data_IF_481304427997
#
_entry.id   IF_481304427997
#
_cell.length_a   1.000
_cell.length_b   1.000
_cell.length_c   1.000
_cell.angle_alpha   90.00
_cell.angle_beta   90.00
_cell.angle_gamma   90.00
#
_symmetry.space_group_name_H-M   'P 1'
#
loop_
_entity.id
_entity.type
_entity.pdbx_description
1 polymer ?
#
# COMPACT_ATOMS: atom_id res chain seq x y z
N UNK A 1 -6.65 8.68 4.92
CA UNK A 1 -5.69 9.13 4.89
C UNK A 1 -4.89 9.10 3.79
N UNK A 2 -3.69 10.00 3.75
CA UNK A 2 -3.57 10.52 2.18
C UNK A 2 -2.00 9.92 2.68
N UNK A 3 -1.26 9.47 1.38
CA UNK A 3 0.12 8.89 1.46
C UNK A 3 1.06 9.75 0.15
N UNK A 4 2.03 10.23 1.07
CA UNK A 4 2.80 10.99 -0.15
C UNK A 4 4.70 10.42 0.51
N UNK A 5 5.43 10.54 -1.19
CA UNK A 5 6.78 10.51 -0.97
C UNK A 5 7.42 11.59 -0.76
N UNK A 6 9.02 11.53 -0.74
CA UNK A 6 9.39 12.82 -0.41
C UNK A 6 10.81 12.87 -1.91
N UNK A 7 10.69 11.81 -2.23
CA UNK A 7 11.62 11.51 -3.94
C UNK A 7 11.22 10.29 -4.19
N UNK A 8 11.95 10.61 -5.54
CA UNK A 8 10.59 9.98 -6.74
C UNK A 8 11.78 8.12 -7.09
N UNK A 9 12.20 7.99 -6.39
CA UNK A 9 12.67 6.67 -6.32
C UNK A 9 11.71 5.60 -5.43
N UNK A 10 10.94 6.10 -5.16
CA UNK A 10 9.85 5.17 -3.83
C UNK A 10 9.25 4.43 -4.67
N UNK A 11 8.86 3.16 -4.99
CA UNK A 11 8.45 1.93 -5.45
C UNK A 11 6.59 2.06 -5.87
N UNK A 12 6.40 2.83 -4.22
CA UNK A 12 5.24 3.14 -4.23
C UNK A 12 4.51 4.43 -4.61
N UNK A 13 4.74 4.95 -4.83
CA UNK A 13 4.77 6.06 -5.59
C UNK A 13 5.15 6.06 -7.88
N UNK A 14 4.58 5.00 -8.39
CA UNK A 14 4.82 4.88 -9.80
C UNK A 14 3.45 4.47 -10.62
N UNK A 15 3.60 4.53 -11.76
CA UNK A 15 2.62 3.97 -12.54
C UNK A 15 2.66 3.37 -14.06
N UNK A 16 2.31 2.56 -14.14
CA UNK A 16 2.08 2.10 -15.55
C UNK A 16 2.15 3.17 -16.31
N UNK A 17 2.76 2.64 -17.52
CA UNK A 17 2.52 3.92 -19.07
C UNK A 17 2.77 3.02 -19.74
N UNK A 18 2.15 2.87 -21.35
CA UNK A 18 2.68 2.72 -22.32
C UNK A 18 1.39 3.50 -23.80
N UNK A 19 1.93 3.63 -24.60
CA UNK A 19 0.93 3.67 -25.95
C UNK A 19 0.27 2.64 -26.53
N UNK A 20 -0.96 2.68 -26.37
CA UNK A 20 -2.00 1.65 -27.36
C UNK A 20 -1.60 1.53 -28.44
N UNK A 21 -1.02 2.39 -29.24
CA UNK A 21 -0.84 2.23 -30.97
C UNK A 21 0.52 1.35 -30.96
N UNK A 22 1.67 1.33 -29.94
CA UNK A 22 3.02 0.13 -29.93
C UNK A 22 2.19 -1.04 -29.31
N UNK A 23 1.22 -1.43 -29.49
CA UNK A 23 0.85 -2.68 -29.11
C UNK A 23 0.33 -3.20 -29.82
N UNK A 24 0.81 -4.85 -30.61
CA UNK A 24 0.37 -5.64 -31.60
C UNK A 24 -1.26 -5.70 -31.66
N UNK A 25 -2.06 -5.77 -32.62
CA UNK A 25 -3.13 -5.33 -32.67
C UNK A 25 -4.03 -7.16 -32.07
N UNK A 26 -3.39 -8.13 -32.55
CA UNK A 26 -3.13 -9.43 -32.03
C UNK A 26 -2.92 -10.14 -30.47
N UNK A 27 -2.72 -8.88 -29.96
CA UNK A 27 -1.89 -8.66 -28.44
C UNK A 27 -3.02 -9.70 -27.50
N UNK A 28 -2.62 -11.01 -26.81
CA UNK A 28 -3.33 -11.52 -25.87
C UNK A 28 -4.30 -10.87 -25.04
N UNK A 29 -3.61 -9.38 -24.62
CA UNK A 29 -3.52 -8.67 -23.62
C UNK A 29 -3.39 -9.24 -21.64
N UNK A 30 -1.88 -9.90 -21.54
CA UNK A 30 -1.73 -10.44 -20.64
C UNK A 30 -1.54 -9.19 -19.44
N UNK A 31 -1.30 -7.96 -19.75
CA UNK A 31 -1.25 -6.90 -18.83
C UNK A 31 -2.38 -6.58 -18.37
N UNK A 32 -3.61 -6.55 -19.31
CA UNK A 32 -4.97 -6.15 -18.49
C UNK A 32 -5.33 -7.12 -17.36
N UNK A 33 -5.28 -8.57 -17.86
CA UNK A 33 -5.90 -9.54 -17.46
C UNK A 33 -5.18 -9.76 -15.78
N UNK A 34 -3.61 -9.33 -15.74
CA UNK A 34 -3.15 -9.54 -14.23
C UNK A 34 -3.69 -8.71 -13.60
N UNK A 35 -4.03 -7.39 -14.54
CA UNK A 35 -4.03 -5.92 -13.25
C UNK A 35 -4.72 -5.87 -12.18
N UNK A 36 -4.76 -6.23 -11.06
CA UNK A 36 -5.79 -6.20 -9.98
C UNK A 36 -6.41 -5.26 -9.37
N UNK A 37 -6.67 -3.98 -9.59
CA UNK A 37 -7.24 -3.20 -10.31
C UNK A 37 -8.07 -2.56 -11.54
N UNK A 38 -8.12 -3.41 -12.26
CA UNK A 38 -8.49 -3.22 -13.95
C UNK A 38 -8.16 -1.69 -14.48
N UNK A 39 -6.72 -1.38 -14.19
CA UNK A 39 -6.55 0.00 -14.30
C UNK A 39 -5.63 -0.09 -15.82
N UNK A 40 -5.78 -1.04 -16.23
CA UNK A 40 -5.50 -1.62 -18.06
C UNK A 40 -7.09 -1.68 -19.02
N UNK A 41 -7.32 -0.79 -19.56
CA UNK A 41 -8.30 -0.94 -20.72
C UNK A 41 -7.99 -0.59 -22.09
N UNK A 42 -8.01 -2.14 -23.18
CA UNK A 42 -7.67 -2.01 -24.54
C UNK A 42 -8.75 -2.39 -25.31
N UNK A 43 -9.57 -1.91 -26.10
CA UNK A 43 -10.37 -2.21 -27.04
C UNK A 43 -9.84 -2.17 -28.72
N UNK A 44 -10.12 -3.08 -29.40
CA UNK A 44 -9.83 -3.18 -30.25
C UNK A 44 -10.67 -2.58 -31.65
N UNK A 45 -10.28 -1.66 -32.19
CA UNK A 45 -10.96 -1.07 -33.17
C UNK A 45 -10.42 -1.55 -34.42
N UNK A 46 -11.94 -1.63 -35.32
CA UNK A 46 -11.31 -1.60 -37.04
C UNK A 46 -11.00 -0.36 -37.39
N UNK A 47 -10.42 -0.55 -38.58
CA UNK A 47 -10.17 0.78 -39.23
C UNK A 47 -10.95 0.80 -40.67
N UNK A 48 -12.07 1.36 -40.61
CA UNK A 48 -13.40 1.87 -41.52
C UNK A 48 -12.12 2.23 -42.74
N UNK A 49 -11.22 1.65 -43.33
CA UNK A 49 -11.24 1.86 -45.11
C UNK A 49 -10.28 1.26 -45.60
N UNK A 50 -10.56 0.30 -46.10
CA UNK A 50 -10.36 -0.27 -47.67
C UNK A 50 -10.55 -1.76 -47.88
N UNK A 51 -11.99 -2.25 -48.56
CA UNK A 51 -12.60 -3.20 -49.39
C UNK A 51 -11.32 -3.24 -50.11
N UNK A 52 -10.34 -4.42 -49.70
CA UNK A 52 -9.60 -5.78 -49.86
C UNK A 52 -9.37 -6.79 -48.90
N UNK A 53 -10.09 -7.63 -49.16
CA UNK A 53 -9.60 -9.60 -48.47
C UNK A 53 -8.94 -8.92 -47.40
N UNK A 54 -9.75 -9.38 -45.73
CA UNK A 54 -9.31 -10.07 -44.80
C UNK A 54 -7.78 -10.14 -44.97
N UNK A 55 -7.39 -9.23 -43.98
CA UNK A 55 -5.79 -9.22 -43.33
C UNK A 55 -6.59 -9.26 -41.53
N UNK A 56 -6.97 -10.25 -40.69
CA UNK A 56 -6.58 -10.34 -39.55
C UNK A 56 -5.98 -9.31 -38.68
N UNK A 57 -4.53 -8.86 -39.16
CA UNK A 57 -3.57 -7.70 -38.73
C UNK A 57 -4.32 -6.45 -38.68
N UNK A 58 -5.41 -5.99 -39.61
CA UNK A 58 -5.96 -4.80 -39.63
C UNK A 58 -6.50 -4.23 -38.21
N UNK A 59 -6.37 -4.70 -37.31
CA UNK A 59 -6.93 -4.20 -36.25
C UNK A 59 -6.15 -3.00 -35.45
N UNK A 60 -6.59 -1.92 -34.88
CA UNK A 60 -5.99 -0.83 -33.85
C UNK A 60 -6.14 -1.38 -32.42
N UNK A 61 -5.33 -0.90 -31.27
CA UNK A 61 -5.56 -0.94 -30.07
C UNK A 61 -6.15 0.38 -29.71
N UNK A 62 -7.01 0.82 -28.57
CA UNK A 62 -7.41 2.08 -28.46
C UNK A 62 -7.40 1.82 -26.31
N UNK A 63 -7.62 2.65 -25.89
CA UNK A 63 -7.14 2.69 -24.86
C UNK A 63 -6.25 3.39 -23.57
N UNK A 64 -5.77 2.22 -22.98
CA UNK A 64 -4.48 2.28 -22.15
C UNK A 64 -4.80 2.50 -20.41
N UNK A 65 -3.55 3.02 -19.94
CA UNK A 65 -3.95 2.80 -18.53
C UNK A 65 -4.30 3.87 -17.87
N UNK A 66 -6.09 3.23 -17.26
CA UNK A 66 -6.86 4.27 -16.43
C UNK A 66 -5.88 4.82 -14.92
N UNK A 67 -5.42 5.79 -14.95
CA UNK A 67 -4.22 6.07 -13.83
C UNK A 67 -4.87 6.46 -12.10
N UNK A 68 -6.43 6.95 -12.31
CA UNK A 68 -6.77 7.05 -11.11
C UNK A 68 -6.95 5.13 -10.58
N UNK A 69 -7.18 4.34 -11.10
CA UNK A 69 -6.96 2.63 -10.50
C UNK A 69 -5.89 2.33 -10.42
N UNK A 70 -4.79 3.03 -11.57
CA UNK A 70 -3.38 2.51 -11.74
C UNK A 70 -2.59 3.00 -10.16
N UNK A 71 -2.34 1.52 -9.10
CA UNK A 71 -1.60 1.76 -7.67
C UNK A 71 -0.18 1.42 -7.97
N UNK A 72 0.71 1.45 -9.12
CA UNK A 72 1.74 1.01 -9.46
C UNK A 72 2.16 -0.23 -9.09
N UNK A 73 1.92 -1.08 -8.56
CA UNK A 73 1.96 -2.91 -8.51
C UNK A 73 3.15 -3.02 -9.25
N UNK A 74 2.61 -2.70 -10.72
CA UNK A 74 4.26 -3.14 -12.14
C UNK A 74 4.06 -4.93 -12.19
N UNK A 75 2.75 -5.16 -11.97
CA UNK A 75 2.41 -6.80 -12.31
C UNK A 75 2.13 -6.75 -13.92
N UNK A 76 1.52 -6.09 -14.52
CA UNK A 76 1.99 -5.39 -16.03
C UNK A 76 2.95 -5.37 -17.03
N UNK A 77 4.09 -5.44 -16.29
CA UNK A 77 5.63 -4.85 -16.36
C UNK A 77 5.95 -6.42 -16.83
N UNK A 78 5.98 -7.44 -16.10
CA UNK A 78 6.93 -8.30 -16.32
C UNK A 78 5.76 -9.07 -17.25
N UNK A 79 4.83 -9.21 -17.19
CA UNK A 79 4.13 -10.28 -18.20
C UNK A 79 3.29 -9.48 -19.70
N UNK A 80 4.16 -8.29 -20.04
CA UNK A 80 4.03 -7.70 -21.32
C UNK A 80 5.28 -8.55 -22.13
N UNK A 81 4.84 -9.32 -23.09
CA UNK A 81 5.41 -10.06 -24.06
C UNK A 81 6.39 -9.46 -25.34
N UNK A 82 6.17 -8.15 -25.49
CA UNK A 82 6.90 -6.81 -26.06
C UNK A 82 7.39 -6.17 -24.99
N UNK A 83 7.63 -5.50 -23.80
CA UNK A 83 8.01 -4.87 -23.12
C UNK A 83 7.58 -3.52 -23.66
N UNK A 84 6.32 -3.15 -23.64
CA UNK A 84 5.92 -1.75 -23.79
C UNK A 84 5.43 -1.24 -22.86
N UNK A 85 5.75 -2.03 -21.51
CA UNK A 85 5.18 -0.69 -20.93
C UNK A 85 6.38 -0.32 -19.42
N UNK A 86 6.08 0.59 -19.42
CA UNK A 86 7.11 1.48 -18.60
C UNK A 86 6.61 1.73 -17.15
N UNK A 87 7.15 1.85 -16.24
CA UNK A 87 7.22 2.17 -14.53
C UNK A 87 7.66 3.90 -14.60
N UNK A 88 6.17 4.65 -14.84
CA UNK A 88 6.44 5.96 -14.38
C UNK A 88 6.77 6.78 -12.89
N UNK A 89 7.30 6.99 -12.45
CA UNK A 89 7.92 7.38 -10.57
C UNK A 89 7.07 8.70 -10.98
N UNK A 90 7.00 9.18 -10.25
CA UNK A 90 5.92 10.47 -9.75
C UNK A 90 6.31 10.92 -8.21
N UNK A 91 6.54 12.34 -7.92
CA UNK A 91 6.27 12.99 -6.74
C UNK A 91 4.90 13.64 -6.30
N UNK A 92 4.22 13.57 -5.34
CA UNK A 92 3.29 14.07 -4.57
C UNK A 92 3.57 15.68 -4.60
N UNK A 93 2.78 16.31 -4.70
CA UNK A 93 2.91 18.00 -5.25
C UNK A 93 2.58 18.36 -3.62
N UNK A 94 3.40 18.84 -2.71
CA UNK A 94 3.58 19.21 -1.46
C UNK A 94 2.43 20.31 -1.59
N UNK A 95 2.36 20.96 -2.17
CA UNK A 95 1.35 22.32 -1.90
C UNK A 95 -0.16 21.50 -2.29
N UNK A 96 -0.26 20.81 -3.20
CA UNK A 96 -1.35 20.33 -2.91
C UNK A 96 -1.79 19.23 -2.25
N UNK A 97 -0.82 18.58 -1.52
CA UNK A 97 -1.20 17.68 -0.16
C UNK A 97 -1.37 18.87 0.73
N UNK A 98 -0.70 19.86 1.40
CA UNK A 98 -1.78 21.03 1.80
C UNK A 98 -2.64 21.74 2.16
N UNK A 99 -3.07 21.78 0.69
CA UNK A 99 -4.91 22.25 0.56
C UNK A 99 -5.17 21.05 0.86
N UNK A 100 -5.25 19.80 0.87
CA UNK A 100 -5.58 18.41 0.98
C UNK A 100 -5.45 18.27 2.31
N UNK A 101 -4.92 18.38 3.24
CA UNK A 101 -4.54 18.72 4.82
C UNK A 101 -5.74 19.21 5.12
N UNK A 102 -6.26 20.85 4.92
CA UNK A 102 -6.95 21.83 5.26
C UNK A 102 -7.98 20.91 5.34
N UNK A 103 -8.60 20.58 4.57
CA UNK A 103 -9.93 19.90 4.25
C UNK A 103 -10.85 19.33 5.30
N UNK A 104 -9.92 18.64 6.53
CA UNK A 104 -10.82 18.15 7.38
C UNK A 104 -11.31 16.87 6.67
N UNK A 105 -11.16 16.48 6.07
CA UNK A 105 -11.52 15.07 5.83
C UNK A 105 -10.25 14.32 5.61
N UNK A 106 -9.58 14.33 5.98
CA UNK A 106 -7.81 13.63 5.95
C UNK A 106 -7.60 13.33 7.78
N UNK A 107 -7.47 12.57 8.37
CA UNK A 107 -7.33 11.97 9.54
C UNK A 107 -5.83 11.66 9.42
N UNK A 108 -4.86 11.40 8.42
CA UNK A 108 -3.96 10.66 8.44
C UNK A 108 -3.25 11.10 7.47
N UNK A 109 -1.63 11.08 7.31
CA UNK A 109 -0.90 11.26 6.34
C UNK A 109 0.27 10.07 6.82
N UNK A 110 0.34 9.52 5.70
CA UNK A 110 2.33 8.45 5.54
C UNK A 110 2.93 9.15 4.76
N UNK A 111 3.87 9.66 4.99
CA UNK A 111 5.21 9.58 4.03
C UNK A 111 6.02 8.83 3.95
N UNK A 112 6.71 8.52 2.64
CA UNK A 112 7.67 7.62 2.17
C UNK A 112 8.83 8.28 2.43
N UNK A 113 9.45 7.51 2.64
CA UNK A 113 11.19 7.70 2.94
C UNK A 113 12.12 7.02 2.36
N UNK A 114 13.11 7.01 1.53
CA UNK A 114 14.24 6.29 1.54
C UNK A 114 15.24 5.64 1.63
N UNK A 115 15.09 6.84 3.03
CA UNK A 115 16.24 6.19 3.70
C UNK A 115 17.79 6.59 3.42
N UNK A 116 17.88 7.31 2.44
CA UNK A 116 19.24 8.22 1.74
C UNK A 116 19.13 9.70 2.32
N UNK A 117 19.58 9.80 3.34
CA UNK A 117 19.97 10.78 4.20
C UNK A 117 18.37 11.68 3.76
N UNK A 118 18.36 13.27 4.97
CA UNK A 118 16.90 13.63 5.32
C UNK A 118 16.55 15.07 4.43
N UNK A 119 17.26 15.84 3.88
CA UNK A 119 17.73 16.77 3.23
C UNK A 119 16.19 17.06 2.53
N UNK A 120 15.44 15.85 1.72
CA UNK A 120 14.50 15.14 1.16
C UNK A 120 12.89 15.75 1.94
N UNK A 121 12.95 14.58 2.72
CA UNK A 121 12.33 15.10 4.09
C UNK A 121 11.63 16.21 4.69
N UNK A 122 12.84 16.78 5.04
CA UNK A 122 12.96 17.87 5.58
C UNK A 122 12.68 19.23 4.52
N UNK A 123 12.38 18.89 3.72
CA UNK A 123 11.78 20.21 2.27
C UNK A 123 10.66 19.77 1.67
N UNK A 124 9.52 18.37 2.26
CA UNK A 124 8.55 17.82 1.91
C UNK A 124 8.08 18.39 3.18
N UNK A 125 8.31 18.05 4.61
CA UNK A 125 8.06 18.35 5.62
C UNK A 125 7.78 19.88 5.45
N UNK A 126 8.64 20.79 5.19
CA UNK A 126 8.33 22.21 5.21
C UNK A 126 7.51 22.73 4.10
N UNK A 127 7.64 22.22 2.98
CA UNK A 127 6.69 22.36 1.92
C UNK A 127 4.90 22.17 2.88
N UNK A 128 4.67 21.26 3.66
CA UNK A 128 3.37 21.13 4.38
C UNK A 128 3.03 21.52 5.51
N UNK A 129 4.29 22.22 6.52
CA UNK A 129 3.87 23.26 7.12
C UNK A 129 2.88 23.10 8.15
N UNK A 130 2.69 24.14 8.72
CA UNK A 130 1.02 24.01 9.65
C UNK A 130 0.38 23.16 8.93
N UNK A 131 -0.21 22.33 8.03
CA UNK A 131 -0.77 21.99 7.38
C UNK A 131 -1.12 20.46 8.03
N UNK A 132 0.07 20.29 8.83
CA UNK A 132 0.52 18.85 9.32
C UNK A 132 -0.49 18.98 10.52
N UNK A 133 -0.71 19.94 11.18
CA UNK A 133 -1.59 20.12 12.29
C UNK A 133 -3.13 19.51 12.41
N UNK A 134 -3.40 19.60 11.32
CA UNK A 134 -4.74 18.99 10.98
C UNK A 134 -5.08 17.60 10.67
N UNK A 135 -3.72 16.52 10.69
CA UNK A 135 -4.23 14.92 10.97
C UNK A 135 -4.10 14.67 12.03
N UNK A 136 -4.62 13.72 12.79
CA UNK A 136 -4.39 13.05 13.85
C UNK A 136 -3.41 12.14 14.42
N UNK A 137 -3.07 11.35 12.86
CA UNK A 137 -1.65 10.58 12.95
C UNK A 137 -0.68 10.61 11.58
N UNK A 138 0.47 10.66 12.13
CA UNK A 138 1.41 10.58 10.75
C UNK A 138 2.51 9.76 10.79
N UNK A 139 2.64 8.95 9.74
CA UNK A 139 3.01 7.54 9.35
C UNK A 139 4.15 7.70 8.65
N UNK A 140 5.22 7.68 9.14
CA UNK A 140 6.66 7.42 7.82
C UNK A 140 6.88 5.68 7.74
N UNK A 141 6.96 5.64 6.74
CA UNK A 141 7.57 4.35 5.99
C UNK A 141 8.56 4.74 5.54
N UNK A 142 9.79 3.54 5.83
CA UNK A 142 11.08 3.95 5.47
C UNK A 142 11.54 1.80 5.23
N UNK A 143 12.78 2.16 4.73
CA UNK A 143 13.35 0.46 4.43
C UNK A 143 14.20 0.52 5.68
N UNK A 144 14.79 -0.62 6.14
CA UNK A 144 15.97 -1.12 6.86
C UNK A 144 17.38 -0.68 6.18
N UNK A 145 17.43 0.52 6.52
CA UNK A 145 18.77 1.09 5.95
C UNK A 145 20.28 0.47 6.59
N UNK A 146 19.91 -0.64 7.69
CA UNK A 146 21.21 -1.25 8.67
C UNK A 146 21.21 -0.33 9.68
N UNK A 147 22.94 -0.12 9.82
CA UNK A 147 23.11 0.57 11.57
C UNK A 147 22.76 2.03 11.54
N UNK A 148 22.26 2.02 10.75
CA UNK A 148 21.76 3.87 10.89
C UNK A 148 20.82 4.26 10.81
N UNK A 149 19.96 3.02 11.39
CA UNK A 149 18.23 3.03 10.77
C UNK A 149 17.47 3.71 11.45
N UNK A 150 18.03 3.87 13.15
CA UNK A 150 17.47 4.53 14.49
C UNK A 150 18.08 6.15 14.30
N UNK A 151 19.56 6.04 14.08
CA UNK A 151 19.92 7.65 14.03
C UNK A 151 19.00 8.52 13.06
N UNK A 152 18.98 7.84 11.64
CA UNK A 152 18.02 7.91 10.68
C UNK A 152 16.37 8.55 10.90
N UNK A 153 16.20 7.60 12.19
CA UNK A 153 15.25 7.58 12.41
C UNK A 153 14.52 9.14 13.40
N UNK A 154 15.58 9.05 14.20
CA UNK A 154 15.98 9.84 15.19
C UNK A 154 15.78 11.30 14.56
N UNK A 155 16.47 11.55 13.44
CA UNK A 155 16.58 12.72 12.71
C UNK A 155 15.11 13.02 12.27
N UNK A 156 14.92 12.29 11.41
CA UNK A 156 13.41 12.33 11.24
C UNK A 156 12.22 13.04 12.43
N UNK A 157 12.60 12.21 13.49
CA UNK A 157 11.85 12.49 14.72
C UNK A 157 12.09 13.80 14.96
N UNK A 158 13.47 14.50 14.87
CA UNK A 158 14.01 15.73 15.97
C UNK A 158 13.03 16.64 14.66
N UNK A 159 12.96 16.35 13.13
CA UNK A 159 11.90 17.24 12.38
C UNK A 159 10.50 17.80 12.86
N UNK A 160 10.30 16.23 13.04
CA UNK A 160 8.61 16.40 13.12
C UNK A 160 8.71 16.67 14.84
N UNK A 161 8.74 16.81 16.05
CA UNK A 161 8.37 16.28 17.07
C UNK A 161 7.75 17.62 17.50
N UNK A 162 8.31 19.06 16.87
CA UNK A 162 7.65 20.22 17.01
C UNK A 162 6.26 20.72 16.95
N UNK A 163 5.66 19.48 15.75
CA UNK A 163 4.48 19.52 14.85
C UNK A 163 3.74 18.19 15.25
N UNK A 164 4.15 17.37 15.93
CA UNK A 164 3.44 16.19 16.32
C UNK A 164 2.43 16.37 17.30
N UNK A 165 1.09 16.80 16.78
CA UNK A 165 0.45 17.04 17.94
C UNK A 165 -0.60 15.62 18.21
N UNK A 166 -0.51 14.73 17.09
CA UNK A 166 -0.68 12.94 17.27
C UNK A 166 -0.48 12.12 17.57
N UNK A 167 -0.82 10.94 16.87
CA UNK A 167 0.09 10.04 17.07
C UNK A 167 1.13 9.33 15.57
N UNK A 168 2.39 8.89 16.01
CA UNK A 168 3.39 9.12 15.35
C UNK A 168 3.54 7.25 15.24
N UNK A 169 3.79 6.80 14.24
CA UNK A 169 3.89 5.67 13.43
C UNK A 169 4.71 5.36 12.15
N UNK A 170 5.86 4.14 12.61
CA UNK A 170 6.69 3.76 11.78
C UNK A 170 6.34 2.75 11.42
N UNK A 171 5.72 3.01 9.97
CA UNK A 171 6.12 1.71 9.26
C UNK A 171 7.52 1.19 8.80
N UNK A 172 7.65 -0.01 9.10
CA UNK A 172 8.85 -0.92 8.79
C UNK A 172 8.19 -1.58 7.89
N UNK A 173 9.04 -0.33 6.82
CA UNK A 173 8.64 -1.44 5.40
C UNK A 173 10.09 -2.19 4.24
N UNK A 174 9.14 -3.49 4.60
CA UNK A 174 10.20 -4.39 4.10
C UNK A 174 9.67 -4.73 2.44
N UNK A 175 9.37 -5.72 1.30
CA UNK A 175 9.28 -6.26 0.38
C UNK A 175 8.55 -5.42 0.04
N UNK A 176 8.51 -3.91 -0.73
CA UNK A 176 7.37 -3.17 -1.04
C UNK A 176 6.31 -4.06 -2.28
N UNK A 177 4.96 -3.86 -2.09
CA UNK A 177 4.21 -4.45 -3.10
C UNK A 177 3.85 -5.68 -3.62
N UNK A 178 4.37 -6.89 -2.32
CA UNK A 178 4.54 -8.08 -3.05
C UNK A 178 3.81 -9.23 -1.75
N UNK A 179 3.12 -8.68 -1.08
CA UNK A 179 2.31 -9.58 0.23
C UNK A 179 1.21 -10.53 -0.53
N UNK A 180 0.63 -10.51 -1.83
CA UNK A 180 -0.14 -11.40 -2.62
C UNK A 180 0.87 -11.83 -3.04
N UNK A 181 2.35 -12.25 -3.02
CA UNK A 181 3.34 -13.23 -3.59
C UNK A 181 3.34 -14.28 -3.09
N UNK A 182 3.61 -14.63 -1.77
CA UNK A 182 3.59 -15.99 -1.19
C UNK A 182 4.71 -15.22 -0.17
N UNK A 183 4.40 -16.65 0.49
CA UNK A 183 5.39 -16.85 2.09
C UNK A 183 6.63 -15.91 2.29
N UNK A 184 7.24 -16.19 1.21
CA UNK A 184 8.67 -15.30 1.07
C UNK A 184 8.63 -13.85 1.61
N UNK A 185 7.64 -13.27 1.34
CA UNK A 185 7.53 -11.62 0.85
C UNK A 185 7.56 -11.10 2.65
N UNK A 186 7.06 -11.70 2.98
CA UNK A 186 6.83 -11.14 4.92
C UNK A 186 8.33 -11.30 5.70
N UNK A 187 9.53 -12.04 4.65
CA UNK A 187 10.92 -12.21 5.53
C UNK A 187 11.21 -11.38 5.65
N UNK A 188 11.35 -9.66 4.78
CA UNK A 188 12.23 -8.43 4.87
C UNK A 188 11.30 -7.82 6.03
N UNK A 189 10.35 -7.78 5.84
CA UNK A 189 9.41 -6.65 7.19
C UNK A 189 9.82 -7.33 8.65
N UNK A 190 9.69 -8.74 8.94
CA UNK A 190 10.30 -9.53 10.39
C UNK A 190 11.50 -9.02 10.52
N UNK A 191 12.54 -9.35 9.48
CA UNK A 191 13.77 -9.24 9.76
C UNK A 191 14.15 -7.85 9.91
N UNK A 192 13.32 -6.84 9.56
CA UNK A 192 13.20 -5.70 9.60
C UNK A 192 12.87 -5.05 10.87
N UNK A 193 11.82 -5.98 11.75
CA UNK A 193 11.62 -5.83 13.08
C UNK A 193 12.25 -6.09 14.16
N UNK A 194 12.78 -7.41 14.22
CA UNK A 194 14.05 -8.55 14.46
C UNK A 194 15.57 -7.36 14.60
N UNK A 195 15.71 -6.85 13.57
CA UNK A 195 17.01 -5.79 13.73
C UNK A 195 16.97 -4.50 14.77
N UNK A 196 15.63 -4.17 14.55
CA UNK A 196 15.21 -2.77 14.92
C UNK A 196 14.32 -3.01 16.73
N UNK A 197 14.15 -4.14 16.76
CA UNK A 197 14.22 -5.24 18.54
C UNK A 197 15.75 -4.33 19.20
N UNK A 198 16.63 -5.06 17.98
CA UNK A 198 17.77 -5.29 19.21
C UNK A 198 18.45 -3.66 19.24
N UNK A 199 18.02 -2.65 18.73
CA UNK A 199 18.78 -1.32 18.58
C UNK A 199 18.13 -0.52 20.02
N UNK A 200 19.00 0.31 20.66
CA UNK A 200 18.47 0.85 21.84
C UNK A 200 18.57 2.35 21.06
N UNK A 201 18.08 3.43 22.00
CA UNK A 201 17.71 5.18 21.31
C UNK A 201 16.62 5.21 20.34
N UNK A 202 15.66 4.27 20.25
CA UNK A 202 14.88 4.31 18.84
C UNK A 202 13.71 5.43 19.25
N UNK A 203 13.28 6.46 18.30
CA UNK A 203 12.42 7.61 18.44
C UNK A 203 10.73 6.81 18.92
N UNK A 204 10.42 7.68 19.59
CA UNK A 204 9.03 7.37 20.16
C UNK A 204 7.92 6.92 19.15
N UNK A 205 6.93 6.12 19.40
CA UNK A 205 5.58 6.33 18.27
C UNK A 205 5.52 4.77 18.57
N UNK A 206 3.94 4.48 17.62
CA UNK A 206 4.03 3.03 17.37
C UNK A 206 4.79 2.64 16.18
N UNK A 207 5.31 0.86 16.55
CA UNK A 207 6.06 0.33 15.55
C UNK A 207 4.76 -0.47 14.45
N UNK A 208 4.54 -0.59 13.03
CA UNK A 208 4.13 -1.19 12.28
C UNK A 208 4.71 -2.00 10.94
N UNK A 209 4.20 -3.15 11.24
CA UNK A 209 5.07 -3.85 9.85
C UNK A 209 4.47 -3.47 8.57
N UNK A 210 5.12 -3.31 7.61
CA UNK A 210 4.66 -2.76 6.18
C UNK A 210 5.59 -3.56 5.24
N UNK A 211 5.33 -3.51 3.77
CA UNK A 211 5.90 -4.30 3.02
C UNK A 211 5.93 -5.81 2.92
N UNK A 212 5.27 -6.46 2.19
CA UNK A 212 5.11 -8.07 2.15
C UNK A 212 4.21 -8.55 2.93
N UNK A 213 3.57 -7.84 3.89
CA UNK A 213 2.96 -8.65 4.44
C UNK A 213 1.74 -9.27 4.05
N UNK A 214 1.48 -10.06 5.02
CA UNK A 214 0.43 -11.57 4.81
C UNK A 214 -0.04 -11.98 5.38
N UNK A 215 -1.08 -13.50 5.26
CA UNK A 215 -1.44 -14.55 5.73
C UNK A 215 -0.30 -14.95 7.17
N UNK A 216 0.74 -14.98 6.18
CA UNK A 216 2.54 -15.53 7.43
C UNK A 216 2.72 -14.68 8.37
N UNK A 217 2.65 -13.18 8.24
CA UNK A 217 3.50 -12.60 9.10
C UNK A 217 3.30 -12.84 10.49
N UNK A 218 2.06 -12.91 11.09
CA UNK A 218 1.68 -13.06 12.67
C UNK A 218 2.51 -14.47 13.16
N UNK A 219 2.38 -15.75 11.97
CA UNK A 219 3.65 -16.67 12.44
C UNK A 219 4.88 -16.85 12.58
N UNK A 220 5.30 -15.72 11.37
CA UNK A 220 7.07 -15.26 11.65
C UNK A 220 6.87 -14.13 12.81
N UNK A 221 5.90 -13.10 12.68
CA UNK A 221 6.80 -12.65 13.86
C UNK A 221 6.34 -13.47 15.62
N UNK A 222 5.56 -14.51 15.92
CA UNK A 222 5.24 -15.06 16.83
C UNK A 222 7.25 -15.87 16.97
N UNK A 223 7.58 -16.79 15.62
CA UNK A 223 8.85 -17.07 15.68
C UNK A 223 10.04 -16.32 15.80
N UNK A 224 9.69 -15.31 15.51
CA UNK A 224 10.51 -14.44 15.82
C UNK A 224 10.83 -13.79 17.50
N UNK A 225 9.36 -14.17 18.43
CA UNK A 225 9.07 -13.58 19.67
C UNK A 225 8.71 -12.17 19.74
N UNK A 226 8.37 -11.68 18.50
CA UNK A 226 8.03 -10.37 18.60
C UNK A 226 6.22 -9.82 18.41
N UNK A 227 5.54 -10.89 19.02
CA UNK A 227 3.97 -10.77 18.20
C UNK A 227 3.48 -10.98 19.87
N UNK A 228 2.94 -9.81 20.37
CA UNK A 228 2.01 -9.91 21.77
C UNK A 228 0.89 -9.17 21.01
N UNK A 229 -0.36 -9.95 21.76
CA UNK A 229 -1.58 -10.02 21.29
C UNK A 229 -2.22 -8.84 22.74
N UNK A 230 -2.92 -7.54 22.42
CA UNK A 230 -3.41 -6.88 23.30
C UNK A 230 -4.41 -7.07 23.68
N UNK A 231 -4.60 -8.01 24.43
CA UNK A 231 -6.20 -8.21 25.19
C UNK A 231 -6.72 -6.56 26.16
N UNK A 232 -7.77 -6.32 25.13
CA UNK A 232 -8.86 -5.49 25.78
C UNK A 232 -9.36 -5.91 26.93
N UNK A 233 -8.87 -6.28 27.80
CA UNK A 233 -9.32 -6.71 29.13
C UNK A 233 -10.35 -5.15 29.36
N UNK A 234 -11.36 -4.90 29.91
CA UNK A 234 -12.25 -3.80 29.76
C UNK A 234 -12.24 -3.89 31.80
N UNK A 235 -11.62 -3.50 32.37
CA UNK A 235 -10.80 -3.21 33.94
C UNK A 235 -9.81 -3.33 34.71
N UNK A 236 -10.06 -1.69 35.39
CA UNK A 236 -9.10 -1.45 35.70
C UNK A 236 -7.56 -2.23 36.38
N UNK A 237 -6.50 -1.87 36.64
CA UNK A 237 -5.66 -2.59 36.77
C UNK A 237 -3.64 -2.38 36.12
N UNK A 238 -3.05 -1.64 36.96
CA UNK A 238 -1.59 -1.15 36.39
C UNK A 238 -0.90 -2.23 36.68
N UNK A 239 -1.37 -3.13 35.87
CA UNK A 239 0.01 -4.40 35.30
C UNK A 239 0.59 -4.33 34.32
N UNK A 240 2.19 -3.66 34.34
CA UNK A 240 3.36 -4.01 33.56
C UNK A 240 3.25 -4.60 32.14
N UNK A 241 1.96 -4.27 31.27
CA UNK A 241 1.64 -4.53 29.86
C UNK A 241 3.34 -4.16 29.44
N UNK A 242 4.47 -5.11 29.28
CA UNK A 242 4.85 -4.99 28.27
C UNK A 242 4.55 -4.30 26.92
N UNK A 243 5.01 -3.24 26.26
CA UNK A 243 4.16 -2.72 25.07
C UNK A 243 4.44 -3.40 23.65
N UNK A 244 3.85 -4.38 23.36
CA UNK A 244 4.24 -4.82 22.05
C UNK A 244 5.15 -4.19 21.33
N UNK A 245 6.35 -5.06 21.03
CA UNK A 245 7.31 -3.90 20.02
C UNK A 245 6.69 -3.59 19.30
N UNK A 246 5.66 -4.34 18.11
CA UNK A 246 4.95 -4.05 17.04
C UNK A 246 3.48 -3.95 17.73
N UNK A 247 3.17 -3.10 17.49
CA UNK A 247 1.73 -2.29 17.72
C UNK A 247 0.65 -2.72 16.24
N UNK A 248 1.08 -3.19 15.48
CA UNK A 248 0.24 -3.38 14.00
C UNK A 248 0.63 -4.30 12.78
N UNK A 249 0.03 -4.86 12.00
CA UNK A 249 0.69 -4.93 10.60
C UNK A 249 -0.09 -4.54 9.76
N UNK A 250 0.40 -3.63 8.52
CA UNK A 250 -0.39 -2.85 7.65
C UNK A 250 -0.40 -3.73 6.22
N UNK A 251 -1.78 -4.23 5.92
CA UNK A 251 -1.80 -4.89 5.59
C UNK A 251 -2.51 -4.68 3.70
N UNK A 252 -1.26 -4.73 2.80
CA UNK A 252 -1.42 -3.73 0.81
C UNK A 252 -1.88 -4.80 0.26
N UNK A 253 -1.37 -5.07 -0.88
CA UNK A 253 -1.44 -6.09 -1.99
C UNK A 253 -1.82 -7.31 -1.42
N UNK A 254 -1.71 -7.70 -0.40
CA UNK A 254 -2.69 -9.47 0.03
C UNK A 254 -4.43 -8.92 0.51
N UNK A 255 -4.28 -7.30 1.25
CA UNK A 255 -6.10 -7.35 1.30
C UNK A 255 -6.76 -7.20 -0.16
N UNK A 256 -6.22 -6.40 -0.68
CA UNK A 256 -6.47 -6.62 -1.69
C UNK A 256 -6.85 -8.03 -2.88
N UNK A 257 -6.01 -8.83 -2.49
CA UNK A 257 -6.20 -10.00 -2.79
C UNK A 257 -7.58 -10.64 -2.49
N UNK A 258 -7.72 -10.51 -1.15
CA UNK A 258 -8.92 -11.34 -0.03
C UNK A 258 -10.17 -10.83 -0.56
N UNK A 259 -10.01 -9.35 -0.15
CA UNK A 259 -11.47 -8.39 -0.23
C UNK A 259 -11.39 -8.06 -1.71
N UNK A 260 -10.62 -8.62 -2.63
CA UNK A 260 -11.33 -8.12 -4.40
C UNK A 260 -11.44 -9.73 -4.54
N UNK A 261 -11.69 -10.83 -4.16
CA UNK A 261 -12.21 -11.76 -4.22
C UNK A 261 -14.07 -11.70 -4.63
N UNK A 262 -14.58 -11.30 -3.59
CA UNK A 262 -15.58 -10.57 -3.17
C UNK A 262 -16.30 -9.35 -4.08
N UNK A 263 -15.07 -8.89 -3.65
CA UNK A 263 -15.38 -7.36 -4.68
C UNK A 263 -15.81 -7.87 -6.37
N UNK A 264 -15.36 -8.98 -7.07
CA UNK A 264 -15.15 -9.20 -8.48
C UNK A 264 -16.28 -10.12 -8.52
N UNK A 265 -17.20 -10.52 -7.50
CA UNK A 265 -18.86 -11.29 -7.47
C UNK A 265 -19.66 -9.99 -8.08
N UNK A 266 -19.43 -8.84 -7.71
CA UNK A 266 -20.27 -8.16 -7.78
C UNK A 266 -20.56 -7.70 -9.37
N UNK A 267 -19.99 -7.15 -9.82
CA UNK A 267 -19.71 -6.83 -11.34
C UNK A 267 -20.20 -8.05 -12.10
N UNK A 268 -19.88 -9.30 -11.69
CA UNK A 268 -20.43 -10.34 -12.68
C UNK A 268 -21.55 -10.50 -12.20
N UNK A 269 -22.28 -10.39 -11.36
CA UNK A 269 -23.86 -10.04 -11.31
C UNK A 269 -24.71 -8.85 -11.57
N UNK A 270 -24.36 -8.03 -10.97
CA UNK A 270 -25.34 -6.37 -10.99
C UNK A 270 -24.33 -5.61 -11.90
N UNK A 271 -23.17 -5.54 -12.56
CA UNK A 271 -22.65 -4.87 -13.23
C UNK A 271 -21.95 -3.59 -12.33
N UNK A 272 -21.62 -2.53 -12.49
CA UNK A 272 -20.53 -1.81 -11.99
C UNK A 272 -21.74 -1.15 -11.00
N UNK A 273 -21.43 -2.06 -9.57
CA UNK A 273 -22.26 -1.39 -8.40
C UNK A 273 -21.56 -1.35 -7.33
N UNK A 274 -22.14 -0.35 -6.44
CA UNK A 274 -21.61 -0.07 -4.85
C UNK A 274 -21.45 -1.25 -4.28
N UNK A 275 -20.33 -1.70 -3.15
CA UNK A 275 -20.30 -2.57 -2.28
C UNK A 275 -21.36 -2.43 -1.57
N UNK A 276 -21.52 -1.56 -0.74
CA UNK A 276 -22.59 -0.78 0.11
C UNK A 276 -24.17 -0.87 0.08
N UNK A 277 -24.29 -0.86 -1.38
CA UNK A 277 -26.02 -1.78 -1.90
C UNK A 277 -26.12 -3.11 -2.13
N UNK A 278 -25.19 -3.84 -1.47
CA UNK A 278 -25.58 -5.48 -1.65
C UNK A 278 -24.61 -5.67 0.03
N UNK A 279 -25.56 -5.75 1.09
CA UNK A 279 -25.44 -6.26 2.00
C UNK A 279 -24.93 -7.76 2.56
N UNK A 280 -25.31 -8.52 1.61
CA UNK A 280 -24.16 -9.88 1.30
C UNK A 280 -23.19 -9.80 1.52
N UNK A 281 -22.79 -9.09 0.17
CA UNK A 281 -20.91 -9.05 -0.10
C UNK A 281 -20.24 -8.02 0.54
N UNK A 282 -20.49 -7.24 1.12
CA UNK A 282 -19.93 -6.32 2.19
C UNK A 282 -19.88 -6.80 3.60
N UNK A 283 -20.76 -7.76 3.96
CA UNK A 283 -20.42 -8.53 5.34
C UNK A 283 -19.78 -9.38 5.32
N UNK A 284 -19.54 -10.34 3.34
CA UNK A 284 -18.15 -11.51 3.53
C UNK A 284 -16.84 -10.42 3.27
N UNK A 285 -16.97 -9.18 2.73
CA UNK A 285 -15.79 -8.58 2.58
C UNK A 285 -15.45 -8.18 3.83
N UNK A 286 -16.11 -7.44 5.05
CA UNK A 286 -15.97 -7.55 5.99
C UNK A 286 -14.98 -8.89 7.29
N UNK A 287 -16.13 -9.76 7.07
CA UNK A 287 -15.50 -11.11 7.45
C UNK A 287 -14.29 -11.34 7.17
N UNK A 288 -13.59 -11.39 5.85
CA UNK A 288 -12.21 -11.44 4.89
C UNK A 288 -11.63 -10.66 6.05
N UNK A 289 -12.03 -9.16 5.95
CA UNK A 289 -10.88 -7.99 6.36
C UNK A 289 -10.83 -8.54 7.89
N UNK A 290 -12.09 -8.54 8.95
CA UNK A 290 -12.03 -9.26 10.19
C UNK A 290 -10.82 -10.60 10.64
N UNK A 291 -11.05 -11.15 9.71
CA UNK A 291 -10.32 -12.43 10.15
C UNK A 291 -8.51 -11.94 9.84
N UNK A 292 -8.04 -11.03 8.87
CA UNK A 292 -7.27 -10.95 8.65
C UNK A 292 -6.22 -9.91 9.95
N UNK A 293 -7.30 -8.36 10.58
CA UNK A 293 -6.72 -7.89 11.16
C UNK A 293 -6.96 -8.42 12.98
N UNK A 294 -8.28 -9.49 13.17
CA UNK A 294 -8.45 -10.09 14.41
C UNK A 294 -7.55 -10.68 15.24
N UNK A 295 -6.63 -11.37 14.95
CA UNK A 295 -5.38 -11.69 15.48
C UNK A 295 -4.61 -10.88 16.00
N UNK A 296 -4.40 -9.75 15.30
CA UNK A 296 -3.73 -8.72 15.81
C UNK A 296 -4.46 -8.00 16.89
N UNK A 297 -5.62 -7.55 16.73
CA UNK A 297 -6.46 -6.93 17.38
C UNK A 297 -7.59 -7.68 18.63
N UNK A 298 -7.19 -8.84 18.64
CA UNK A 298 -7.82 -9.34 19.57
C UNK A 298 -9.71 -9.65 19.37
N UNK A 299 -10.05 -9.60 17.87
CA UNK A 299 -11.34 -9.61 17.61
C UNK A 299 -11.55 -10.80 18.04
N UNK A 300 -12.94 -11.66 18.61
CA UNK A 300 -13.93 -12.97 18.29
C UNK A 300 -13.39 -13.21 17.04
N UNK A 301 -13.31 -14.42 16.47
CA UNK A 301 -13.51 -14.95 14.96
C UNK A 301 -14.98 -14.69 15.39
N UNK A 302 -15.49 -13.85 13.76
CA UNK A 302 -17.26 -14.23 14.09
C UNK A 302 -17.50 -15.42 13.65
N UNK A 303 -18.28 -16.03 14.79
CA UNK A 303 -19.18 -17.00 14.45
C UNK A 303 -19.61 -17.03 12.75
N UNK A 304 -19.40 -18.25 12.26
CA UNK A 304 -19.64 -18.97 11.23
C UNK A 304 -20.95 -18.71 11.11
N UNK A 305 -21.76 -17.91 10.27
CA UNK A 305 -23.34 -18.29 9.86
C UNK A 305 -23.59 -19.46 9.14
#
# INVERSE_FOLDING_TARGET
MVSVNDDCRDLHFRKAEFDPEDCPPDCSKPCEKVCPADAISLERVMIEGKHSQSDPSSGKLEGGVITERCYGCGRCLSVCPYDRIRAMSYVRDPTKTAELLKRNDVDAIEIHTTGKGTDMFNTLWSNLGDSINNVKLIAVSLPDVGDSTVNFMNAIYTTMQSHLQGYNLWQLDGRPMSGDIGRGATRETVSFAVHLSSMSNRPPGFYQLAGGTNSYTIESLKKAGLFQSTTFAATSGVTDCQQAFIGGIAYGGYARKIVGRVLRKIPAQFGHARIEDHPDYLLEALQEALSLVGPVKGYPTLPSL
#
